data_IF_195673203773
#
_entry.id   IF_195673203773
#
_cell.length_a   1.000
_cell.length_b   1.000
_cell.length_c   1.000
_cell.angle_alpha   90.00
_cell.angle_beta   90.00
_cell.angle_gamma   90.00
#
_symmetry.space_group_name_H-M   'P 1'
#
loop_
_entity.id
_entity.type
_entity.pdbx_description
1 polymer ?
#
# COMPACT_ATOMS: atom_id res chain seq x y z
N UNK A 1 8.57 22.30 -34.57
CA UNK A 1 7.79 21.03 -34.14
C UNK A 1 9.13 20.45 -33.51
N UNK A 2 8.82 20.80 -31.63
CA UNK A 2 10.31 19.82 -30.97
C UNK A 2 9.64 18.77 -30.35
N UNK A 3 9.95 17.17 -30.86
CA UNK A 3 9.35 16.23 -29.97
C UNK A 3 10.64 15.91 -29.19
N UNK A 4 9.51 16.68 -27.92
CA UNK A 4 11.28 16.14 -26.80
C UNK A 4 10.69 14.72 -26.40
N UNK A 5 11.44 13.68 -26.44
CA UNK A 5 11.20 12.43 -26.02
C UNK A 5 11.97 12.78 -24.55
N UNK A 6 11.09 12.66 -23.19
CA UNK A 6 11.68 12.63 -21.81
C UNK A 6 11.58 10.64 -22.35
N UNK A 7 12.85 10.46 -21.84
CA UNK A 7 13.64 9.24 -21.88
C UNK A 7 13.64 9.30 -20.56
N UNK A 8 12.17 9.25 -19.36
CA UNK A 8 12.75 8.31 -18.55
C UNK A 8 13.43 7.25 -18.26
N UNK A 9 14.40 7.56 -17.07
CA UNK A 9 15.79 6.38 -16.36
C UNK A 9 14.06 5.06 -15.93
N UNK A 10 14.10 4.00 -16.54
CA UNK A 10 13.98 2.70 -16.22
C UNK A 10 14.60 1.88 -15.04
N UNK A 11 14.54 2.45 -13.81
CA UNK A 11 15.40 1.91 -12.81
C UNK A 11 14.93 0.61 -12.71
N UNK A 12 15.58 -0.15 -12.82
CA UNK A 12 15.79 -1.86 -13.52
C UNK A 12 14.67 -2.59 -12.37
N UNK A 13 13.45 -3.10 -13.05
CA UNK A 13 12.59 -4.16 -12.44
C UNK A 13 13.21 -5.10 -12.07
N UNK A 14 14.06 -5.84 -11.13
CA UNK A 14 14.10 -6.64 -10.54
C UNK A 14 13.26 -8.15 -10.57
N UNK A 15 12.73 -8.35 -12.14
CA UNK A 15 11.97 -9.42 -12.07
C UNK A 15 12.37 -10.95 -12.25
N UNK A 16 12.65 -11.36 -10.77
CA UNK A 16 12.84 -12.93 -11.05
C UNK A 16 11.43 -13.49 -11.48
N UNK A 17 11.54 -14.48 -12.11
CA UNK A 17 10.34 -15.43 -12.83
C UNK A 17 9.95 -16.12 -11.91
N UNK A 18 10.35 -16.11 -10.54
CA UNK A 18 9.37 -17.21 -9.67
C UNK A 18 8.79 -16.45 -8.36
N UNK A 19 8.99 -15.13 -8.47
CA UNK A 19 8.05 -14.46 -7.69
C UNK A 19 8.10 -12.70 -8.13
N UNK A 20 6.76 -12.44 -8.25
CA UNK A 20 6.48 -10.33 -8.25
C UNK A 20 6.98 -9.88 -7.02
N UNK A 21 8.07 -9.59 -6.47
CA UNK A 21 8.44 -8.81 -5.61
C UNK A 21 8.44 -7.18 -6.11
N UNK A 22 7.66 -6.05 -5.18
CA UNK A 22 8.02 -4.97 -5.39
C UNK A 22 9.14 -4.68 -4.26
N UNK A 23 10.19 -4.12 -4.57
CA UNK A 23 11.44 -3.70 -3.74
C UNK A 23 11.21 -2.30 -4.74
N UNK A 24 10.74 -1.16 -3.86
CA UNK A 24 10.91 0.21 -3.28
C UNK A 24 11.97 0.96 -3.20
N UNK A 25 12.96 0.50 -2.10
CA UNK A 25 13.85 0.66 -1.70
C UNK A 25 15.51 0.35 -2.02
N UNK A 26 16.09 1.01 -2.56
CA UNK A 26 17.49 0.63 -3.40
C UNK A 26 18.56 0.13 -2.48
N UNK A 27 18.01 0.67 -0.90
CA UNK A 27 19.31 0.19 0.36
C UNK A 27 19.85 -0.92 0.21
N UNK A 28 21.54 -0.88 0.13
CA UNK A 28 22.52 -2.18 -0.03
C UNK A 28 22.23 -2.09 1.32
N UNK A 29 22.40 -3.06 2.18
CA UNK A 29 23.24 -3.25 3.48
C UNK A 29 22.21 -3.06 4.71
N UNK A 30 21.70 -3.65 5.27
CA UNK A 30 21.49 -3.93 6.79
C UNK A 30 20.77 -5.19 6.91
N UNK A 31 21.20 -5.85 7.80
CA UNK A 31 20.66 -7.42 8.00
C UNK A 31 18.73 -7.19 8.47
N UNK A 32 17.88 -7.02 6.82
CA UNK A 32 16.82 -7.47 7.21
C UNK A 32 16.01 -8.14 7.68
N UNK A 33 15.29 -8.71 8.32
CA UNK A 33 14.36 -9.47 9.16
C UNK A 33 13.23 -9.69 7.43
N UNK A 34 12.90 -10.84 7.42
CA UNK A 34 11.54 -11.24 6.37
C UNK A 34 10.67 -12.17 7.01
N UNK A 35 9.65 -11.69 7.21
CA UNK A 35 8.59 -12.64 8.17
C UNK A 35 7.25 -12.31 7.03
N UNK A 36 6.40 -13.56 6.80
CA UNK A 36 5.40 -13.75 6.39
C UNK A 36 4.24 -13.29 6.72
N UNK A 37 2.59 -12.72 7.31
CA UNK A 37 1.77 -12.64 7.30
C UNK A 37 0.59 -12.87 6.48
N UNK A 38 -0.21 -13.74 7.32
CA UNK A 38 -1.84 -13.93 5.92
C UNK A 38 -2.39 -12.45 6.47
N UNK A 39 -3.35 -12.47 5.52
CA UNK A 39 -4.31 -11.69 5.11
C UNK A 39 -5.50 -12.35 4.91
N UNK A 40 -6.47 -12.34 5.86
CA UNK A 40 -7.71 -13.13 5.82
C UNK A 40 -8.93 -12.54 5.71
N UNK A 41 -9.65 -12.53 4.73
CA UNK A 41 -10.67 -11.56 3.79
C UNK A 41 -12.07 -10.91 5.04
N UNK A 42 -11.54 -11.39 6.26
CA UNK A 42 -12.59 -11.26 7.12
C UNK A 42 -11.83 -10.36 8.49
N UNK A 43 -10.40 -10.48 8.75
CA UNK A 43 -9.73 -10.10 9.63
C UNK A 43 -9.62 -8.48 9.98
N UNK A 44 -9.60 -8.17 11.04
CA UNK A 44 -9.18 -6.84 11.32
C UNK A 44 -8.32 -6.71 11.00
N UNK A 45 -7.62 -5.42 10.45
CA UNK A 45 -5.99 -5.46 10.52
C UNK A 45 -5.77 -3.73 10.74
N UNK A 46 -4.61 -4.50 11.28
CA UNK A 46 -3.78 -2.75 12.22
C UNK A 46 -2.58 -2.21 11.28
N UNK A 47 -2.55 -1.43 10.97
CA UNK A 47 -1.19 -1.02 10.38
C UNK A 47 -0.76 0.39 11.36
N UNK A 48 0.62 -0.34 11.83
CA UNK A 48 1.47 0.55 13.14
C UNK A 48 2.40 1.59 12.44
N UNK A 49 2.64 2.97 12.25
CA UNK A 49 3.58 4.00 12.55
C UNK A 49 4.53 4.36 13.79
N UNK A 50 5.77 4.53 13.16
CA UNK A 50 6.88 4.82 14.07
C UNK A 50 7.44 6.39 13.80
N UNK A 51 7.15 7.38 14.58
CA UNK A 51 7.93 8.96 14.13
C UNK A 51 8.93 8.16 14.47
N UNK A 52 9.93 8.89 13.72
CA UNK A 52 11.01 9.43 13.28
C UNK A 52 11.32 10.66 12.53
N UNK A 53 11.85 11.52 13.39
CA UNK A 53 11.82 12.75 12.94
C UNK A 53 11.16 13.86 13.22
N UNK A 54 11.11 14.12 11.48
CA UNK A 54 9.55 14.61 11.10
C UNK A 54 8.80 13.86 10.22
N UNK A 55 8.97 12.15 10.24
CA UNK A 55 8.29 10.98 9.20
C UNK A 55 7.93 10.37 10.37
N UNK A 56 6.68 9.27 9.99
CA UNK A 56 6.06 8.47 10.40
C UNK A 56 6.19 7.35 9.58
N UNK A 57 7.20 6.60 10.08
CA UNK A 57 7.67 5.37 8.98
C UNK A 57 6.38 3.59 8.87
N UNK A 58 5.90 3.58 8.92
CA UNK A 58 5.17 2.20 8.67
C UNK A 58 6.09 1.07 9.15
N UNK A 59 5.94 0.81 10.28
CA UNK A 59 6.46 -0.12 11.35
C UNK A 59 6.21 -1.44 11.70
N UNK A 60 4.74 -1.80 11.61
CA UNK A 60 4.32 -3.06 11.85
C UNK A 60 3.11 -3.29 11.23
N UNK A 61 2.43 -4.62 10.85
CA UNK A 61 0.83 -5.22 10.71
C UNK A 61 0.73 -5.86 11.54
N UNK A 62 -0.85 -6.27 11.77
CA UNK A 62 -0.77 -6.63 12.59
C UNK A 62 -2.29 -7.20 12.54
N UNK A 63 -3.27 -8.31 12.85
CA UNK A 63 -4.68 -9.22 12.50
C UNK A 63 -4.97 -9.36 14.01
N UNK A 64 -5.82 -9.84 14.30
CA UNK A 64 -6.45 -10.99 15.28
C UNK A 64 -6.08 -11.76 15.66
N UNK A 65 -5.44 -12.64 15.14
CA UNK A 65 -4.60 -13.44 14.99
C UNK A 65 -3.03 -13.62 14.96
N UNK A 66 -2.29 -12.44 14.48
CA UNK A 66 -0.89 -12.43 13.91
C UNK A 66 -0.45 -11.05 14.55
N UNK A 67 1.12 -10.76 14.82
CA UNK A 67 1.56 -9.40 14.77
C UNK A 67 2.93 -9.02 14.22
N UNK A 68 3.35 -8.30 13.37
CA UNK A 68 4.42 -8.01 12.52
C UNK A 68 5.13 -6.95 12.72
N UNK A 69 6.41 -6.93 12.87
CA UNK A 69 7.05 -5.40 13.56
C UNK A 69 6.42 -4.93 14.73
N UNK A 70 6.58 -3.56 14.36
CA UNK A 70 6.41 -2.73 15.89
C UNK A 70 5.33 -2.30 16.34
N UNK A 71 4.87 -2.37 17.38
CA UNK A 71 3.34 -1.39 18.12
C UNK A 71 3.25 0.16 17.21
N UNK A 72 4.19 0.91 17.49
CA UNK A 72 4.45 2.38 16.66
C UNK A 72 3.51 2.90 17.58
N UNK A 73 3.64 4.40 17.70
CA UNK A 73 3.14 5.29 18.49
C UNK A 73 1.80 5.77 17.30
N UNK A 74 1.65 5.59 16.28
CA UNK A 74 0.16 5.49 15.53
C UNK A 74 0.13 4.12 15.04
N UNK A 75 -1.47 4.04 15.59
CA UNK A 75 -1.75 2.79 15.06
C UNK A 75 -2.94 2.93 14.10
N UNK A 76 -3.36 2.85 12.92
CA UNK A 76 -4.57 2.76 12.02
C UNK A 76 -5.43 1.38 12.12
N UNK A 77 -6.08 1.99 12.52
CA UNK A 77 -7.82 0.57 12.42
C UNK A 77 -7.92 0.17 11.19
N UNK A 78 -8.03 -1.02 10.23
CA UNK A 78 -8.71 -0.85 9.24
C UNK A 78 -10.00 -1.80 9.78
N UNK A 79 -11.53 -1.56 8.88
CA UNK A 79 -12.43 -2.33 9.42
C UNK A 79 -12.35 -2.96 8.31
N UNK A 80 -13.24 -4.69 8.70
CA UNK A 80 -13.45 -5.92 8.00
C UNK A 80 -13.88 -6.11 6.72
N UNK A 81 -14.26 -4.34 6.42
CA UNK A 81 -15.01 -4.94 4.90
C UNK A 81 -13.67 -4.96 3.75
N UNK A 82 -13.53 -6.29 3.60
CA UNK A 82 -12.96 -6.75 2.28
C UNK A 82 -11.61 -6.33 1.55
N UNK A 83 -10.61 -6.01 2.77
CA UNK A 83 -9.29 -6.15 2.01
C UNK A 83 -8.84 -6.15 0.81
N UNK A 84 -8.94 -5.59 -0.29
CA UNK A 84 -8.12 -6.01 -1.05
C UNK A 84 -6.99 -5.48 -2.23
N UNK A 85 -6.27 -4.53 -1.18
CA UNK A 85 -5.47 -4.05 -1.47
C UNK A 85 -4.68 -2.99 -0.86
N UNK A 86 -3.30 -2.42 -1.02
CA UNK A 86 -2.27 -1.35 -0.74
C UNK A 86 -1.99 -0.69 -1.20
N UNK A 87 -1.85 0.80 -1.48
CA UNK A 87 -0.88 1.98 -2.15
C UNK A 87 -0.10 2.37 -1.10
N UNK A 88 1.32 2.27 -1.11
CA UNK A 88 2.06 2.56 -0.10
C UNK A 88 3.09 3.49 -1.07
N UNK A 89 3.28 4.63 -0.19
CA UNK A 89 4.38 5.75 -0.73
C UNK A 89 5.77 5.33 0.04
N UNK A 90 7.22 5.84 -0.43
CA UNK A 90 8.41 5.62 -0.08
C UNK A 90 9.19 6.69 -0.41
N UNK A 91 10.20 7.48 0.18
CA UNK A 91 11.31 8.78 0.65
C UNK A 91 12.20 8.08 0.19
N UNK A 92 12.40 6.76 -0.12
CA UNK A 92 14.05 5.90 -0.49
C UNK A 92 13.85 5.57 1.02
N UNK A 93 13.92 6.43 1.96
CA UNK A 93 13.98 5.52 3.43
C UNK A 93 13.58 4.30 4.12
N UNK A 94 11.82 4.01 3.51
CA UNK A 94 11.29 3.58 4.21
C UNK A 94 9.88 3.60 3.43
N UNK A 95 8.44 3.05 3.31
CA UNK A 95 6.96 3.44 3.69
C UNK A 95 6.78 4.79 4.70
N UNK A 96 6.36 5.62 4.36
CA UNK A 96 5.80 6.94 4.90
C UNK A 96 4.64 6.93 5.25
N UNK A 97 3.00 6.55 4.08
CA UNK A 97 2.27 6.85 4.06
C UNK A 97 1.85 5.56 3.45
N UNK A 98 0.68 5.06 3.53
CA UNK A 98 -0.46 3.65 3.16
C UNK A 98 -1.74 4.21 2.45
N UNK A 99 -2.54 3.61 1.86
CA UNK A 99 -3.32 3.58 1.59
C UNK A 99 -4.22 2.29 1.24
N UNK A 100 -5.21 2.31 2.20
CA UNK A 100 -6.09 0.80 1.52
C UNK A 100 -7.34 0.75 0.53
N UNK A 101 -7.41 -0.21 0.03
CA UNK A 101 -8.53 -0.86 -0.45
C UNK A 101 -9.28 -1.89 -0.13
N UNK A 102 -10.32 -0.93 -0.08
CA UNK A 102 -11.38 -2.07 0.19
C UNK A 102 -12.11 -2.96 -1.13
N UNK A 103 -13.43 -2.73 -0.94
CA UNK A 103 -14.15 -2.42 -2.43
C UNK A 103 -13.65 -1.84 -3.28
N UNK A 104 -13.38 -0.32 -2.80
CA UNK A 104 -12.77 0.87 -3.24
C UNK A 104 -11.69 1.43 -2.37
N UNK A 105 -10.70 2.52 -3.00
CA UNK A 105 -9.94 2.98 -2.55
C UNK A 105 -10.36 4.05 -1.70
N UNK A 106 -9.93 3.93 -0.51
CA UNK A 106 -9.94 4.93 0.82
C UNK A 106 -9.68 6.55 0.18
N UNK A 107 -10.07 7.70 0.72
CA UNK A 107 -10.05 8.85 -0.01
C UNK A 107 -8.46 9.41 0.22
N UNK A 108 -8.19 9.03 1.83
CA UNK A 108 -7.68 9.52 2.73
C UNK A 108 -6.27 8.52 2.74
N UNK A 109 -5.21 9.39 3.14
CA UNK A 109 -3.97 8.21 3.39
C UNK A 109 -3.43 8.76 4.52
N UNK A 110 -2.78 7.68 4.92
CA UNK A 110 -2.24 7.35 6.57
C UNK A 110 -0.72 7.25 7.00
N UNK A 111 -0.30 7.86 7.78
CA UNK A 111 0.70 7.90 7.63
C UNK A 111 1.67 9.81 7.98
N UNK A 112 2.47 9.92 7.33
CA UNK A 112 2.98 11.44 7.21
C UNK A 112 2.50 11.88 5.66
N UNK A 113 2.47 12.84 5.56
CA UNK A 113 1.79 14.16 4.40
C UNK A 113 3.00 13.94 3.30
N UNK A 114 2.15 13.95 2.60
CA UNK A 114 2.95 13.48 0.89
C UNK A 114 3.85 15.00 0.25
N UNK A 115 4.55 15.70 1.45
CA UNK A 115 5.16 16.93 0.54
C UNK A 115 6.48 16.98 -0.03
N UNK A 116 7.08 16.12 -0.22
CA UNK A 116 8.01 15.23 -0.79
C UNK A 116 8.20 15.52 -2.33
N UNK A 117 9.10 15.80 -3.20
CA UNK A 117 8.90 15.82 -4.55
C UNK A 117 9.63 14.25 -5.13
N UNK A 118 10.59 13.50 -3.90
CA UNK A 118 11.06 12.46 -4.50
C UNK A 118 10.16 11.28 -3.47
N UNK A 119 9.05 11.49 -3.90
CA UNK A 119 8.32 9.98 -3.75
C UNK A 119 8.08 8.51 -4.64
N UNK A 120 8.09 7.55 -4.14
CA UNK A 120 8.12 6.41 -5.22
C UNK A 120 6.65 5.57 -4.33
N UNK A 121 5.82 5.58 -5.31
CA UNK A 121 4.41 4.71 -5.01
C UNK A 121 4.49 3.46 -5.66
N UNK A 122 4.23 2.53 -4.41
CA UNK A 122 3.45 1.42 -5.17
C UNK A 122 2.25 1.11 -4.86
N UNK A 123 1.55 0.33 -5.69
CA UNK A 123 0.52 -0.44 -5.66
C UNK A 123 0.29 -1.98 -5.48
N UNK A 124 -0.45 -2.62 -4.54
CA UNK A 124 -0.69 -4.45 -4.42
C UNK A 124 -1.84 -4.37 -4.15
N UNK A 125 -2.70 -5.22 -5.27
CA UNK A 125 -4.08 -5.75 -5.16
C UNK A 125 -4.20 -7.08 -5.59
N UNK A 126 -4.61 -7.57 -5.11
CA UNK A 126 -5.63 -9.19 -4.74
C UNK A 126 -7.45 -9.26 -5.24
N UNK A 127 -7.76 -10.50 -5.54
CA UNK A 127 -9.11 -10.31 -5.31
C UNK A 127 -10.07 -10.17 -3.97
N UNK A 128 -10.88 -9.75 -4.02
CA UNK A 128 -11.47 -9.68 -2.83
C UNK A 128 -12.17 -10.89 -2.54
N UNK A 129 -12.25 -11.31 -1.14
CA UNK A 129 -12.48 -12.96 -0.66
C UNK A 129 -11.73 -13.75 -0.46
N UNK A 130 -10.22 -13.39 -0.92
CA UNK A 130 -9.31 -14.32 -0.73
C UNK A 130 -8.25 -14.01 0.26
N UNK A 131 -7.68 -15.26 0.82
CA UNK A 131 -6.44 -14.77 1.84
C UNK A 131 -5.60 -15.13 1.28
N UNK A 132 -4.28 -13.85 1.44
CA UNK A 132 -2.81 -13.18 0.93
C UNK A 132 -2.17 -13.05 2.04
N UNK A 133 -0.99 -13.96 1.62
CA UNK A 133 0.72 -13.90 2.34
C UNK A 133 1.14 -12.52 1.67
N UNK A 134 0.70 -11.65 2.57
CA UNK A 134 2.52 -10.69 2.64
C UNK A 134 3.81 -11.34 3.17
N UNK A 135 4.71 -10.53 2.18
CA UNK A 135 6.01 -10.75 3.05
C UNK A 135 6.17 -9.39 3.02
N UNK A 136 6.84 -9.04 4.50
CA UNK A 136 7.42 -7.95 4.32
C UNK A 136 9.05 -8.09 4.87
N UNK A 137 9.81 -7.05 4.82
CA UNK A 137 11.27 -7.16 5.01
C UNK A 137 11.42 -6.10 5.62
N UNK A 138 11.69 -5.65 7.11
CA UNK A 138 11.76 -4.62 8.12
C UNK A 138 13.32 -4.66 8.84
N UNK A 139 13.62 -3.50 8.89
CA UNK A 139 14.84 -3.39 10.10
C UNK A 139 14.28 -3.31 11.63
N UNK A 140 15.35 -2.37 12.22
CA UNK A 140 14.96 -2.39 13.61
C UNK A 140 13.68 -1.28 14.15
N UNK A 141 13.38 -0.32 13.23
CA UNK A 141 12.44 0.31 13.12
C UNK A 141 11.50 0.47 11.85
N UNK A 142 11.96 0.03 11.03
CA UNK A 142 10.48 0.54 9.80
C UNK A 142 10.54 -0.79 8.97
N UNK A 143 9.32 -0.93 7.81
CA UNK A 143 9.03 -1.49 7.10
C UNK A 143 9.67 -0.76 5.31
N UNK A 144 10.76 -1.62 4.70
CA UNK A 144 11.41 -1.32 3.43
C UNK A 144 10.92 -2.12 2.07
N UNK A 145 10.37 -3.14 2.42
CA UNK A 145 9.73 -4.14 1.36
C UNK A 145 8.13 -4.78 1.55
N UNK A 146 7.75 -4.69 0.81
CA UNK A 146 6.24 -5.71 0.80
C UNK A 146 5.72 -6.21 -0.65
N UNK A 147 5.75 -7.68 -0.59
CA UNK A 147 5.23 -8.24 -1.17
C UNK A 147 3.98 -9.19 -1.17
N UNK A 148 3.51 -9.92 -1.98
CA UNK A 148 2.54 -10.91 -1.62
C UNK A 148 3.41 -12.25 -2.57
N UNK A 149 3.40 -13.05 -1.68
CA UNK A 149 3.97 -14.79 -1.72
C UNK A 149 2.53 -15.17 -2.70
N UNK A 150 3.07 -15.22 -3.55
CA UNK A 150 2.36 -16.70 -4.73
C UNK A 150 2.48 -18.26 -4.18
N UNK A 151 1.43 -18.41 -3.48
CA UNK A 151 0.41 -19.62 -3.41
C UNK A 151 -0.14 -20.07 -5.03
N UNK A 152 0.13 -20.67 -6.04
CA UNK A 152 -0.60 -20.83 -7.05
C UNK A 152 -1.66 -20.42 -7.38
N UNK A 153 -2.80 -19.83 -6.75
CA UNK A 153 -4.54 -19.83 -6.66
C UNK A 153 -4.91 -18.25 -6.89
N UNK A 154 -4.38 -17.32 -6.71
CA UNK A 154 -4.80 -15.92 -7.03
C UNK A 154 -5.37 -15.21 -8.40
N UNK A 155 -6.27 -15.56 -8.95
CA UNK A 155 -6.50 -15.39 -10.38
C UNK A 155 -6.51 -13.98 -10.77
N UNK A 156 -6.14 -13.16 -10.08
CA UNK A 156 -5.83 -11.66 -10.72
C UNK A 156 -5.08 -11.18 -9.74
N UNK A 157 -3.57 -10.68 -9.65
CA UNK A 157 -2.43 -10.39 -9.18
C UNK A 157 -2.52 -8.93 -9.50
N UNK A 158 -2.48 -7.48 -8.98
CA UNK A 158 -1.84 -6.46 -9.77
C UNK A 158 -0.47 -5.78 -8.65
N UNK A 159 0.43 -5.65 -9.41
CA UNK A 159 1.93 -5.01 -8.43
C UNK A 159 2.03 -4.10 -9.49
N UNK A 160 2.54 -2.65 -9.44
CA UNK A 160 2.93 -1.35 -9.95
C UNK A 160 3.93 -0.63 -8.50
N UNK A 161 4.70 0.01 -9.06
CA UNK A 161 5.38 1.21 -8.84
C UNK A 161 6.36 2.32 -9.91
N UNK A 162 5.83 3.49 -9.55
CA UNK A 162 6.29 4.60 -10.36
C UNK A 162 6.96 5.63 -9.58
N UNK A 163 7.44 6.63 -10.43
CA UNK A 163 7.94 7.53 -9.37
C UNK A 163 6.92 8.63 -10.43
N UNK A 164 6.30 9.16 -9.73
CA UNK A 164 5.34 10.62 -9.84
C UNK A 164 4.34 10.66 -9.00
N UNK A 165 3.71 12.03 -8.58
CA UNK A 165 2.27 12.05 -7.98
C UNK A 165 1.51 11.47 -8.73
N UNK A 166 1.83 11.64 -10.05
CA UNK A 166 0.49 11.66 -11.27
C UNK A 166 0.43 9.85 -11.42
N UNK A 167 -0.03 9.05 -11.65
CA UNK A 167 -0.25 7.37 -12.23
C UNK A 167 0.33 7.29 -13.20
N UNK A 168 0.69 6.40 -13.37
CA UNK A 168 0.88 5.96 -14.89
C UNK A 168 -0.06 5.88 -15.68
N UNK A 169 0.14 6.21 -17.31
CA UNK A 169 -0.66 5.89 -18.20
C UNK A 169 -2.02 4.61 -18.27
N UNK A 170 -1.17 3.76 -17.87
CA UNK A 170 -1.80 2.15 -17.70
C UNK A 170 -2.24 1.98 -17.18
N UNK A 171 -2.51 2.30 -15.54
CA UNK A 171 -2.97 2.71 -14.63
C UNK A 171 -4.56 2.61 -14.31
N UNK A 172 -5.67 1.61 -14.16
CA UNK A 172 -6.72 1.87 -14.26
C UNK A 172 -6.98 2.94 -13.24
N UNK A 173 -7.50 4.17 -13.57
CA UNK A 173 -7.87 5.14 -12.69
C UNK A 173 -9.46 4.41 -11.70
N UNK A 174 -8.49 5.27 -10.64
CA UNK A 174 -9.61 4.74 -9.14
C UNK A 174 -10.42 5.88 -9.17
N UNK A 175 -11.78 5.79 -9.33
CA UNK A 175 -12.85 6.21 -8.36
C UNK A 175 -12.59 6.20 -6.99
N UNK A 176 -12.39 7.41 -6.80
CA UNK A 176 -12.89 7.84 -5.15
C UNK A 176 -14.10 8.57 -5.09
N UNK A 177 -15.25 7.49 -4.36
CA UNK A 177 -16.43 7.62 -3.94
C UNK A 177 -16.41 9.06 -2.92
N UNK A 178 -16.19 10.08 -3.35
CA UNK A 178 -16.73 10.76 -2.42
C UNK A 178 -18.56 10.67 -1.86
N UNK A 179 -18.37 10.78 -0.68
CA UNK A 179 -19.71 10.42 0.09
C UNK A 179 -20.87 11.45 -0.70
N UNK A 180 -21.82 10.63 -1.20
CA UNK A 180 -22.78 11.34 -1.31
C UNK A 180 -23.95 10.52 0.03
N UNK A 181 -23.80 11.32 1.10
CA UNK A 181 -24.68 11.41 1.93
C UNK A 181 -25.53 12.45 0.85
N UNK A 182 -27.02 11.09 0.88
CA UNK A 182 -28.23 12.28 0.55
C UNK A 182 -28.95 10.99 1.11
N UNK A 183 -29.63 11.56 2.79
CA UNK A 183 -30.58 11.54 3.10
C UNK A 183 -31.57 11.98 2.82
N UNK A 184 -31.16 13.00 2.09
CA UNK A 184 -32.11 14.24 1.35
C UNK A 184 -33.06 14.18 0.06
N UNK A 185 -33.70 12.96 -0.32
CA UNK A 185 -34.62 12.81 -0.68
C UNK A 185 -35.39 11.74 -0.47
N UNK A 186 -36.15 11.95 0.78
CA UNK A 186 -37.34 11.34 0.84
C UNK A 186 -38.83 12.03 1.34
N UNK A 187 -38.26 13.80 2.11
CA UNK A 187 -39.50 14.52 2.55
C UNK A 187 -39.76 15.48 1.55
N UNK A 188 -40.65 14.77 0.13
CA UNK A 188 -40.98 15.61 -0.80
C UNK A 188 -42.64 14.69 -1.42
N UNK A 189 -42.91 13.79 -0.72
CA UNK A 189 -44.44 12.97 -1.08
C UNK A 189 -45.05 13.30 0.15
N UNK A 190 -45.60 14.33 0.42
CA UNK A 190 -46.88 14.45 1.00
C UNK A 190 -46.66 16.47 1.80
N UNK A 191 -47.96 16.77 1.31
CA UNK A 191 -48.49 18.11 1.83
C UNK A 191 -49.24 18.78 0.84
#
# INVERSE_FOLDING_TARGET
MSNIKMNQPLLGIGVNPSGRRIRLSQWRSKVLEERSFNIYPTSKLWFSFNHVLDRSYLCGFRSELNMFGYKGELVIAISPKQLSGLRLVSDSEGFIALQVKNTFWEEHWHGSTLDSDDLVFAQIEWPVGYTVRIVASFDAFKIHEVSIDHSASLPQHQSMSWKSRLPPNDLIPVVLTGGVSVNDINDAVEG
#
